data_IF_203642091816
#
_entry.id   IF_203642091816
#
_cell.length_a   1.000
_cell.length_b   1.000
_cell.length_c   1.000
_cell.angle_alpha   90.00
_cell.angle_beta   90.00
_cell.angle_gamma   90.00
#
_symmetry.space_group_name_H-M   'P 1'
#
loop_
_entity.id
_entity.type
_entity.pdbx_description
1 polymer ?
#
# COMPACT_ATOMS: atom_id res chain seq x y z
N UNK A 1 8.97 -46.45 16.47
CA UNK A 1 9.15 -44.76 16.63
C UNK A 1 9.48 -44.49 14.96
N UNK A 2 9.00 -44.73 14.00
CA UNK A 2 9.51 -44.12 12.83
C UNK A 2 8.60 -42.93 12.22
N UNK A 3 10.05 -41.89 11.82
CA UNK A 3 9.70 -40.53 11.51
C UNK A 3 9.49 -40.11 10.12
N UNK A 4 8.36 -39.94 9.80
CA UNK A 4 7.70 -39.43 8.37
C UNK A 4 7.98 -38.40 8.36
N UNK A 5 9.13 -38.09 7.38
CA UNK A 5 9.46 -36.93 6.71
C UNK A 5 8.62 -36.33 5.43
N UNK A 6 7.74 -35.73 5.93
CA UNK A 6 6.77 -35.09 4.71
C UNK A 6 7.66 -34.14 3.87
N UNK A 7 8.22 -34.99 2.53
CA UNK A 7 8.62 -33.62 1.31
C UNK A 7 7.93 -32.92 0.48
N UNK A 8 7.83 -31.89 1.68
CA UNK A 8 6.88 -30.20 0.52
C UNK A 8 7.85 -29.86 -0.74
N UNK A 9 7.49 -30.13 -1.97
CA UNK A 9 7.61 -30.02 -3.05
C UNK A 9 8.06 -28.35 -3.49
N UNK A 10 9.19 -28.03 -3.82
CA UNK A 10 9.44 -26.63 -4.53
C UNK A 10 8.57 -25.63 -4.97
N UNK A 11 7.18 -26.00 -5.04
CA UNK A 11 6.38 -25.42 -5.15
C UNK A 11 5.45 -24.78 -3.65
N UNK A 12 5.51 -25.23 -2.56
CA UNK A 12 5.19 -25.17 -1.28
C UNK A 12 6.15 -24.03 -0.63
N UNK A 13 7.59 -24.06 -1.11
CA UNK A 13 8.37 -23.47 -0.51
C UNK A 13 8.38 -21.49 -0.88
N UNK A 14 8.09 -21.80 -2.08
CA UNK A 14 7.75 -20.72 -2.59
C UNK A 14 7.10 -19.71 -1.80
N UNK A 15 5.84 -20.08 -1.52
CA UNK A 15 4.62 -19.48 -0.79
C UNK A 15 5.30 -19.41 0.20
N UNK A 16 5.89 -20.02 0.86
CA UNK A 16 6.36 -19.30 2.43
C UNK A 16 7.38 -18.38 2.34
N UNK A 17 8.80 -18.58 1.47
CA UNK A 17 10.07 -17.54 1.48
C UNK A 17 9.85 -16.65 0.55
N UNK A 18 8.92 -16.78 -0.37
CA UNK A 18 8.80 -15.73 -1.50
C UNK A 18 7.62 -14.54 -1.34
N UNK A 19 7.58 -14.65 0.16
CA UNK A 19 6.31 -13.58 0.96
C UNK A 19 7.26 -12.63 1.37
N UNK A 20 7.28 -11.30 1.39
CA UNK A 20 8.18 -10.05 1.66
C UNK A 20 7.49 -8.98 1.58
N UNK A 21 7.56 -8.35 2.41
CA UNK A 21 6.96 -6.88 2.61
C UNK A 21 8.33 -6.52 1.65
N UNK A 22 7.97 -5.09 0.96
CA UNK A 22 8.15 -4.56 0.05
C UNK A 22 8.27 -2.89 0.31
N UNK A 23 7.63 -2.38 1.72
CA UNK A 23 6.80 -1.12 1.70
C UNK A 23 5.77 -0.52 0.77
N UNK A 24 5.64 -1.43 -0.04
CA UNK A 24 4.66 -0.59 -1.38
C UNK A 24 3.11 0.53 -0.68
N UNK A 25 3.07 -0.25 0.36
CA UNK A 25 2.12 0.28 0.87
C UNK A 25 2.17 1.29 1.96
N UNK A 26 3.29 1.69 2.40
CA UNK A 26 3.62 2.58 3.80
C UNK A 26 2.82 3.90 3.46
N UNK A 27 2.85 4.03 2.35
CA UNK A 27 1.54 5.70 1.92
C UNK A 27 0.16 5.54 2.94
N UNK A 28 0.01 4.59 2.84
CA UNK A 28 -1.01 4.67 3.98
C UNK A 28 -1.60 5.10 5.37
N UNK A 29 -0.32 4.79 5.93
CA UNK A 29 0.02 5.38 7.12
C UNK A 29 1.12 6.81 7.29
N UNK A 30 1.05 7.23 6.34
CA UNK A 30 1.60 8.68 6.12
C UNK A 30 0.17 9.67 6.39
N UNK A 31 0.69 10.89 7.13
CA UNK A 31 0.36 12.00 8.15
C UNK A 31 0.72 13.03 7.54
N UNK A 32 -0.33 13.91 7.34
CA UNK A 32 0.02 15.25 7.39
C UNK A 32 0.94 15.79 8.49
N UNK A 33 2.20 16.78 8.23
CA UNK A 33 2.94 16.83 8.70
C UNK A 33 1.95 18.85 9.39
N UNK A 34 2.16 18.88 10.99
CA UNK A 34 2.07 20.33 11.24
C UNK A 34 2.65 21.70 10.46
N UNK A 35 2.12 22.40 10.54
CA UNK A 35 2.70 23.46 10.41
C UNK A 35 3.62 23.77 10.72
N UNK A 36 4.87 24.39 9.84
CA UNK A 36 6.14 25.26 10.45
C UNK A 36 5.15 26.71 11.06
N UNK A 37 5.95 26.56 13.06
CA UNK A 37 5.47 28.03 13.58
C UNK A 37 6.76 29.15 13.27
N UNK A 38 6.19 30.31 13.15
CA UNK A 38 7.24 30.96 12.96
C UNK A 38 7.26 32.23 13.99
N UNK A 39 8.39 32.73 14.12
CA UNK A 39 8.36 33.43 15.53
C UNK A 39 7.88 34.66 15.65
N UNK A 40 7.25 35.55 16.16
CA UNK A 40 6.57 36.58 16.25
C UNK A 40 7.46 38.17 15.24
N UNK A 41 6.91 38.52 14.87
CA UNK A 41 7.16 39.82 13.82
C UNK A 41 8.20 39.28 12.35
N UNK A 42 7.91 37.51 12.50
CA UNK A 42 9.06 36.78 11.03
C UNK A 42 8.40 37.46 9.78
N UNK A 43 9.15 37.89 8.78
CA UNK A 43 8.36 38.00 7.39
C UNK A 43 8.81 36.35 6.71
N UNK A 44 8.20 36.40 6.27
CA UNK A 44 8.11 34.98 5.44
C UNK A 44 7.94 35.07 3.60
N UNK A 45 8.66 34.52 3.32
CA UNK A 45 9.13 34.35 1.53
C UNK A 45 7.42 33.74 1.17
N UNK A 46 6.66 33.39 0.92
CA UNK A 46 5.53 33.39 -0.39
C UNK A 46 5.75 31.42 -0.54
N UNK A 47 5.26 31.05 0.25
CA UNK A 47 5.27 29.37 0.14
C UNK A 47 4.43 29.13 -1.30
N UNK A 48 4.78 29.03 -2.39
CA UNK A 48 3.76 28.66 -3.71
C UNK A 48 4.00 26.81 -3.92
N UNK A 49 2.98 25.78 -3.67
CA UNK A 49 3.66 24.74 -3.90
C UNK A 49 3.85 24.30 -5.45
N UNK A 50 4.54 23.58 -5.78
CA UNK A 50 4.93 23.12 -7.38
C UNK A 50 3.70 22.35 -7.66
N UNK A 51 3.21 21.94 -6.41
CA UNK A 51 2.10 20.66 -6.81
C UNK A 51 0.68 20.80 -6.03
N UNK A 52 -0.46 21.16 -6.15
CA UNK A 52 -1.57 21.05 -5.22
C UNK A 52 -1.58 19.99 -4.41
N UNK A 53 -1.41 20.26 -3.30
CA UNK A 53 -1.87 18.77 -2.43
C UNK A 53 -2.73 18.85 -2.24
N UNK A 54 -3.66 18.02 -2.42
CA UNK A 54 -5.25 17.68 -2.27
C UNK A 54 -5.94 17.67 -0.87
N UNK A 55 -6.50 18.24 -0.16
CA UNK A 55 -7.37 17.95 1.05
C UNK A 55 -8.10 16.47 0.77
N UNK A 56 -7.33 15.51 1.32
CA UNK A 56 -7.70 13.97 1.55
C UNK A 56 -8.10 13.54 2.40
N UNK A 57 -9.80 12.90 2.57
CA UNK A 57 -9.74 12.90 3.83
C UNK A 57 -9.92 11.38 4.39
N UNK A 58 -10.42 10.65 5.20
CA UNK A 58 -9.48 9.20 6.07
C UNK A 58 -10.12 7.80 4.81
N UNK A 59 -8.40 7.55 4.16
CA UNK A 59 -8.72 6.97 3.26
C UNK A 59 -9.92 5.52 3.60
N UNK A 60 -10.69 5.04 2.75
CA UNK A 60 -11.54 4.12 3.09
C UNK A 60 -11.25 2.68 2.40
N UNK A 61 -10.39 2.97 1.84
CA UNK A 61 -9.86 1.42 0.96
C UNK A 61 -8.93 0.47 1.86
N UNK A 62 -9.52 -0.61 1.99
CA UNK A 62 -8.70 -1.63 2.38
C UNK A 62 -7.82 -2.16 1.67
N UNK A 63 -6.43 -1.82 1.85
CA UNK A 63 -5.55 -2.40 0.57
C UNK A 63 -4.74 -3.43 1.47
N UNK A 64 -4.66 -4.77 0.88
CA UNK A 64 -3.27 -5.55 1.65
C UNK A 64 -3.08 -6.02 0.56
N UNK A 65 -1.49 -6.53 0.52
CA UNK A 65 -0.50 -6.79 -0.61
C UNK A 65 -0.90 -8.12 -0.44
N UNK A 66 -1.32 -9.06 -1.97
CA UNK A 66 -0.70 -10.68 -1.71
C UNK A 66 0.91 -10.74 -1.07
N UNK A 67 0.66 -11.52 -0.28
CA UNK A 67 2.67 -11.73 -0.26
C UNK A 67 3.27 -12.30 -0.97
N UNK A 68 4.07 -11.39 -1.91
CA UNK A 68 4.76 -12.03 -2.49
C UNK A 68 5.10 -11.45 -4.16
N UNK A 69 4.24 -10.47 -3.92
CA UNK A 69 3.90 -10.12 -5.41
C UNK A 69 4.42 -8.26 -5.77
N UNK A 70 5.76 -8.14 -5.36
CA UNK A 70 6.07 -6.91 -5.40
C UNK A 70 5.86 -6.66 -6.81
N UNK A 71 4.93 -5.42 -7.67
CA UNK A 71 4.85 -5.49 -8.87
C UNK A 71 2.86 -6.23 -9.47
N UNK A 72 2.49 -6.41 -8.65
CA UNK A 72 1.41 -7.15 -9.18
C UNK A 72 -0.04 -6.08 -9.24
N UNK A 73 -0.44 -5.09 -10.00
CA UNK A 73 -1.56 -4.22 -9.84
C UNK A 73 -2.83 -5.29 -9.92
N UNK A 74 -3.55 -5.55 -8.44
CA UNK A 74 -4.85 -6.13 -8.53
C UNK A 74 -5.87 -5.89 -10.15
N UNK A 75 -6.48 -7.18 -10.56
CA UNK A 75 -6.89 -6.65 -11.33
C UNK A 75 -7.99 -6.43 -11.59
N UNK A 76 -8.20 -5.08 -12.04
CA UNK A 76 -9.82 -4.52 -11.86
C UNK A 76 -11.09 -4.96 -12.14
N UNK A 77 -11.90 -5.11 -10.92
CA UNK A 77 -13.13 -5.79 -11.09
C UNK A 77 -13.99 -4.91 -12.00
N UNK A 78 -14.26 -5.40 -13.37
CA UNK A 78 -15.27 -4.76 -14.16
C UNK A 78 -16.60 -5.14 -13.28
N UNK A 79 -17.33 -4.52 -13.20
CA UNK A 79 -18.91 -5.02 -12.98
C UNK A 79 -19.60 -4.92 -13.96
N UNK A 80 -19.31 -5.66 -14.98
CA UNK A 80 -20.15 -5.97 -16.03
C UNK A 80 -21.55 -6.58 -15.55
N UNK A 81 -22.73 -5.56 -15.80
CA UNK A 81 -23.71 -6.10 -15.21
C UNK A 81 -24.39 -7.34 -16.92
N UNK A 82 -24.25 -8.53 -16.25
CA UNK A 82 -24.66 -9.06 -17.10
C UNK A 82 -26.40 -8.97 -17.87
N UNK A 83 -26.48 -8.05 -18.72
CA UNK A 83 -28.08 -8.42 -19.68
C UNK A 83 -28.91 -9.86 -19.06
N UNK A 84 -29.62 -9.69 -18.69
CA UNK A 84 -30.88 -11.13 -18.90
C UNK A 84 -31.27 -11.29 -20.12
N UNK A 85 -31.23 -12.28 -20.65
CA UNK A 85 -32.44 -12.74 -21.64
C UNK A 85 -32.71 -13.90 -20.96
#
# INVERSE_FOLDING_TARGET
>A
MGSTLVLSGCQATKSLLGKRDNGSLDYQQSKKLAPIELPAAQETAPFVPLYPTPNVGANTLKLQNESGNQYQLPKPQRAVSSPSN
#
